data_IF_883270671168
#
_entry.id   IF_883270671168
#
_cell.length_a   1.000
_cell.length_b   1.000
_cell.length_c   1.000
_cell.angle_alpha   90.00
_cell.angle_beta   90.00
_cell.angle_gamma   90.00
#
_symmetry.space_group_name_H-M   'P 1'
#
loop_
_entity.id
_entity.type
_entity.pdbx_description
1 polymer ?
#
# COMPACT_ATOMS: atom_id res chain seq x y z
N UNK A 1 52.62 76.10 13.56
CA UNK A 1 53.05 75.05 12.22
C UNK A 1 52.83 73.46 12.48
N UNK A 2 51.75 72.90 11.48
CA UNK A 2 52.33 71.50 11.93
C UNK A 2 52.93 70.30 11.91
N UNK A 3 52.60 69.03 12.63
CA UNK A 3 52.00 68.13 11.68
C UNK A 3 51.63 66.76 12.93
N UNK A 4 50.65 66.57 12.63
CA UNK A 4 50.02 65.25 12.98
C UNK A 4 50.06 64.57 12.37
N UNK A 5 51.01 63.55 12.42
CA UNK A 5 50.66 62.31 11.28
C UNK A 5 49.55 61.17 12.42
N UNK A 6 48.72 61.35 10.85
CA UNK A 6 47.77 60.12 11.57
C UNK A 6 47.94 58.90 11.82
N UNK A 7 47.25 58.03 13.27
CA UNK A 7 47.21 56.98 13.45
C UNK A 7 46.27 56.20 12.58
N UNK A 8 46.42 55.86 11.72
CA UNK A 8 45.53 55.09 11.03
C UNK A 8 45.53 53.46 11.47
N UNK A 9 44.87 53.42 12.39
CA UNK A 9 44.84 52.17 13.25
C UNK A 9 43.93 51.31 12.14
N UNK A 10 44.70 50.03 11.72
CA UNK A 10 44.54 49.28 10.77
C UNK A 10 43.40 48.20 11.12
N UNK A 11 42.41 48.55 10.66
CA UNK A 11 41.03 47.88 11.22
C UNK A 11 40.56 46.97 10.19
N UNK A 12 41.89 46.01 9.64
CA UNK A 12 41.76 44.95 8.99
C UNK A 12 42.01 43.56 9.15
N UNK A 13 42.53 43.44 10.17
CA UNK A 13 42.26 41.77 11.11
C UNK A 13 41.39 41.45 11.89
N UNK A 14 40.14 42.15 11.81
CA UNK A 14 39.38 41.14 13.00
C UNK A 14 37.79 40.71 12.05
N UNK A 15 37.89 40.12 11.12
CA UNK A 15 36.93 39.58 10.88
C UNK A 15 37.20 37.72 10.17
N UNK A 16 38.42 36.99 10.57
CA UNK A 16 38.23 35.57 9.12
C UNK A 16 37.21 34.78 10.31
N UNK A 17 37.40 34.94 11.99
CA UNK A 17 36.33 33.89 12.30
C UNK A 17 34.93 34.13 13.00
N UNK A 18 34.77 35.48 12.35
CA UNK A 18 33.14 35.45 12.41
C UNK A 18 32.41 35.48 11.19
N UNK A 19 32.99 35.27 10.07
CA UNK A 19 33.31 35.06 8.71
C UNK A 19 32.73 33.56 8.24
N UNK A 20 33.85 32.90 8.83
CA UNK A 20 33.55 31.27 8.76
C UNK A 20 32.42 31.21 9.64
N UNK A 21 32.32 31.50 10.72
CA UNK A 21 31.08 31.06 11.52
C UNK A 21 29.73 31.47 11.11
N UNK A 22 29.87 32.59 10.07
CA UNK A 22 28.30 33.29 9.42
C UNK A 22 28.37 31.91 8.47
N UNK A 23 29.14 31.72 7.15
CA UNK A 23 29.21 30.98 6.76
C UNK A 23 28.52 29.29 6.76
N UNK A 24 29.47 28.97 7.80
CA UNK A 24 28.91 27.57 8.62
C UNK A 24 27.31 27.73 8.87
N UNK A 25 26.76 28.61 9.46
CA UNK A 25 25.65 28.90 9.90
C UNK A 25 24.60 28.80 8.81
N UNK A 26 25.22 29.43 7.20
CA UNK A 26 24.45 28.93 6.41
C UNK A 26 24.79 27.91 5.78
N UNK A 27 25.30 27.55 5.53
CA UNK A 27 25.84 26.35 5.14
C UNK A 27 24.86 24.90 5.91
N UNK A 28 24.67 25.34 6.99
CA UNK A 28 24.08 24.19 7.75
C UNK A 28 22.20 24.50 7.52
N UNK A 29 22.44 25.98 7.59
CA UNK A 29 20.65 26.06 7.37
C UNK A 29 20.17 25.95 5.64
N UNK A 30 20.77 25.75 4.76
CA UNK A 30 21.21 24.83 3.47
C UNK A 30 20.76 23.82 3.58
N UNK A 31 21.43 22.98 4.29
CA UNK A 31 21.65 21.70 4.33
C UNK A 31 20.24 21.10 5.33
N UNK A 32 19.75 21.85 6.02
CA UNK A 32 18.06 21.67 6.86
C UNK A 32 17.48 21.95 5.95
N UNK A 33 17.00 22.96 5.27
CA UNK A 33 16.14 23.29 4.13
C UNK A 33 16.05 21.84 3.44
N UNK A 34 17.26 21.54 2.55
CA UNK A 34 17.35 20.35 1.62
C UNK A 34 17.21 19.33 2.11
N UNK A 35 17.35 19.34 3.84
CA UNK A 35 16.48 17.76 4.24
C UNK A 35 15.21 17.80 4.50
N UNK A 36 14.66 18.76 4.70
CA UNK A 36 13.09 19.33 5.12
C UNK A 36 12.38 18.87 3.72
N UNK A 37 12.69 19.24 2.16
CA UNK A 37 12.41 19.23 1.22
C UNK A 37 12.70 17.98 0.74
N UNK A 38 13.99 16.69 0.53
CA UNK A 38 13.98 15.64 0.07
C UNK A 38 13.72 14.60 0.58
N UNK A 39 13.79 14.65 2.33
CA UNK A 39 14.09 13.42 3.31
C UNK A 39 12.55 13.34 3.33
N UNK A 40 12.21 12.47 3.15
CA UNK A 40 10.94 11.04 3.57
C UNK A 40 10.52 11.29 5.16
N UNK A 41 9.43 12.08 5.97
CA UNK A 41 9.32 11.82 7.48
C UNK A 41 8.05 11.35 7.07
N UNK A 42 7.06 11.25 6.31
CA UNK A 42 6.19 10.17 6.49
C UNK A 42 6.04 9.19 5.32
N UNK A 43 5.71 8.17 5.78
CA UNK A 43 5.55 7.54 4.72
C UNK A 43 3.84 6.80 4.74
N UNK A 44 3.36 6.61 3.48
CA UNK A 44 2.42 6.59 3.56
C UNK A 44 1.88 5.23 2.56
N UNK A 45 1.24 4.52 3.40
CA UNK A 45 0.61 2.78 2.75
C UNK A 45 -0.68 3.03 2.28
N UNK A 46 -0.84 2.13 1.53
CA UNK A 46 -2.08 2.27 0.79
C UNK A 46 -2.69 0.77 0.65
N UNK A 47 -4.11 0.77 1.20
CA UNK A 47 -4.74 -0.70 1.49
C UNK A 47 -6.14 -0.73 0.41
N UNK A 48 -6.73 -2.07 -0.03
CA UNK A 48 -7.88 -2.25 -0.56
C UNK A 48 -8.51 -3.06 0.25
N UNK A 49 -9.95 -3.04 0.34
CA UNK A 49 -10.92 -4.16 0.99
C UNK A 49 -10.95 -5.34 -0.13
N UNK A 50 -10.34 -6.30 0.40
CA UNK A 50 -10.85 -7.68 -0.89
C UNK A 50 -11.93 -7.87 -1.68
N UNK A 51 -12.98 -7.20 -0.51
CA UNK A 51 -14.81 -7.27 -0.76
C UNK A 51 -15.15 -6.81 -1.74
N UNK A 52 -15.12 -5.06 -0.86
CA UNK A 52 -15.89 -3.64 -1.66
C UNK A 52 -15.22 -2.98 -2.22
N UNK A 53 -13.60 -3.38 -2.15
CA UNK A 53 -13.04 -2.55 -3.06
C UNK A 53 -12.72 -1.02 -2.54
N UNK A 54 -13.26 -0.81 -1.37
CA UNK A 54 -13.11 0.64 -0.65
C UNK A 54 -11.45 0.83 -0.31
N UNK A 55 -11.65 1.91 0.00
CA UNK A 55 -9.54 2.14 0.00
C UNK A 55 -9.26 2.89 1.03
N UNK A 56 -8.10 2.27 1.99
CA UNK A 56 -7.65 2.51 3.41
C UNK A 56 -6.56 3.40 2.84
N UNK A 57 -5.59 4.47 3.76
CA UNK A 57 -4.58 4.74 3.75
C UNK A 57 -4.43 4.81 5.47
N UNK A 58 -3.16 4.80 5.09
CA UNK A 58 -2.35 4.70 6.57
C UNK A 58 -1.10 5.33 6.40
N UNK A 59 -0.37 6.48 7.15
CA UNK A 59 0.34 7.36 7.16
C UNK A 59 1.15 7.33 8.42
N UNK A 60 2.59 7.11 8.29
CA UNK A 60 3.13 6.72 9.49
C UNK A 60 4.64 7.47 9.36
N UNK A 61 4.97 8.08 10.86
CA UNK A 61 6.45 8.60 10.53
C UNK A 61 7.34 7.64 9.96
N UNK A 62 8.18 7.90 8.94
CA UNK A 62 9.07 7.16 8.76
C UNK A 62 10.46 6.51 9.47
N UNK A 63 10.87 6.66 10.34
CA UNK A 63 12.02 6.40 11.22
C UNK A 63 11.69 5.31 12.53
N UNK A 64 10.44 5.54 12.73
CA UNK A 64 9.76 4.60 13.98
C UNK A 64 8.89 4.39 13.97
N UNK A 65 8.18 4.20 12.76
CA UNK A 65 6.78 3.35 12.25
C UNK A 65 5.06 3.96 13.08
N UNK A 66 5.50 5.16 13.70
CA UNK A 66 4.26 5.38 14.24
C UNK A 66 2.95 5.81 13.57
N UNK A 67 2.09 5.33 13.84
CA UNK A 67 1.00 5.94 13.11
C UNK A 67 0.54 7.63 13.67
N UNK A 68 0.46 8.27 12.34
CA UNK A 68 0.06 9.63 12.16
C UNK A 68 -1.91 9.90 12.20
N UNK A 69 -1.97 9.47 10.79
CA UNK A 69 -3.10 9.04 10.68
C UNK A 69 -3.75 7.90 10.11
N UNK A 70 -4.87 7.74 9.82
CA UNK A 70 -5.72 6.66 8.88
C UNK A 70 -6.79 7.27 8.30
N UNK A 71 -7.43 7.07 7.50
CA UNK A 71 -8.36 7.30 6.73
C UNK A 71 -9.08 6.56 5.63
N UNK A 72 -10.36 6.24 5.53
CA UNK A 72 -11.16 5.12 4.63
C UNK A 72 -11.81 6.23 3.33
N UNK A 73 -12.25 5.71 2.30
CA UNK A 73 -12.15 6.34 1.08
C UNK A 73 -13.36 5.04 0.53
N UNK A 74 -14.55 5.41 0.58
CA UNK A 74 -15.70 4.86 -0.14
C UNK A 74 -15.34 4.99 -1.90
N UNK A 75 -15.76 3.50 -2.57
CA UNK A 75 -14.91 3.95 -4.25
C UNK A 75 -16.57 3.36 -4.78
N UNK A 76 -17.08 3.79 -6.07
CA UNK A 76 -17.74 3.43 -6.62
C UNK A 76 -18.05 1.81 -6.49
N UNK A 77 -16.80 1.29 -6.54
CA UNK A 77 -17.03 -0.54 -6.26
C UNK A 77 -17.91 -0.64 -4.97
N UNK A 78 -17.79 0.46 -3.96
CA UNK A 78 -18.05 -0.25 -2.84
C UNK A 78 -19.28 -0.15 -2.70
N UNK A 79 -19.85 1.37 -2.85
CA UNK A 79 -21.21 2.37 -3.04
C UNK A 79 -21.78 0.99 -3.72
N UNK A 80 -21.45 0.54 -4.75
CA UNK A 80 -22.57 -0.41 -5.72
C UNK A 80 -22.70 -1.76 -4.77
N UNK A 81 -21.25 -2.07 -4.05
CA UNK A 81 -21.21 -3.25 -3.55
C UNK A 81 -22.19 -3.53 -2.10
N UNK A 82 -22.28 -2.48 -2.02
CA UNK A 82 -22.92 -2.10 -0.58
C UNK A 82 -24.30 -2.61 -1.22
N UNK A 83 -24.81 -1.80 -1.88
CA UNK A 83 -26.13 -1.59 -2.26
C UNK A 83 -26.63 -3.01 -2.87
N UNK A 84 -25.85 -4.05 -3.62
CA UNK A 84 -26.74 -4.71 -4.29
C UNK A 84 -25.85 -6.21 -3.92
N UNK A 85 -24.90 -5.88 -3.07
CA UNK A 85 -24.28 -7.38 -2.72
C UNK A 85 -24.49 -7.43 -1.07
N UNK A 86 -24.13 -7.11 -0.51
CA UNK A 86 -23.85 -6.79 1.20
C UNK A 86 -24.15 -5.49 1.80
N UNK A 87 -25.10 -5.25 2.40
CA UNK A 87 -24.68 -3.70 3.02
C UNK A 87 -23.83 -3.32 4.15
N UNK A 88 -23.50 -4.46 4.47
CA UNK A 88 -22.65 -4.38 5.98
C UNK A 88 -21.79 -5.57 5.83
N UNK A 89 -20.70 -5.12 5.54
CA UNK A 89 -19.43 -6.33 5.70
C UNK A 89 -18.16 -6.13 6.81
N UNK A 90 -17.54 -6.45 7.09
CA UNK A 90 -16.08 -6.29 7.84
C UNK A 90 -15.50 -6.22 6.75
N UNK A 91 -14.44 -4.90 6.41
CA UNK A 91 -13.50 -4.66 5.80
C UNK A 91 -12.06 -5.70 5.88
N UNK A 92 -12.10 -6.03 4.53
CA UNK A 92 -10.30 -7.42 4.86
C UNK A 92 -9.54 -6.37 3.60
N UNK A 93 -8.87 -5.84 4.85
CA UNK A 93 -7.55 -4.78 4.09
C UNK A 93 -6.38 -5.73 3.19
N UNK A 94 -6.50 -5.71 2.21
CA UNK A 94 -5.25 -6.05 1.43
C UNK A 94 -3.95 -4.86 1.25
N UNK A 95 -2.93 -4.87 1.55
CA UNK A 95 -1.93 -3.95 1.64
C UNK A 95 -1.60 -4.12 -0.17
N UNK A 96 -1.41 -2.89 -0.95
CA UNK A 96 -0.74 -2.68 -2.02
C UNK A 96 0.85 -2.52 -2.17
N UNK A 97 1.04 -2.84 -2.97
CA UNK A 97 2.71 -3.16 -3.50
C UNK A 97 3.52 -2.08 -3.58
N UNK A 98 3.07 -1.08 -2.48
CA UNK A 98 3.76 0.42 -3.07
C UNK A 98 3.77 1.20 -1.73
N UNK A 99 4.69 1.84 -1.60
CA UNK A 99 4.44 3.33 -0.39
C UNK A 99 5.07 4.52 -1.05
N UNK A 100 4.40 5.68 -0.55
CA UNK A 100 5.05 6.82 -0.75
C UNK A 100 5.79 7.45 0.30
N UNK A 101 6.90 8.18 0.06
CA UNK A 101 7.79 8.56 1.29
C UNK A 101 7.51 10.50 1.13
N UNK A 102 6.96 11.12 2.18
CA UNK A 102 6.12 12.09 1.83
C UNK A 102 7.30 13.32 2.57
N UNK A 103 7.72 14.06 1.91
CA UNK A 103 8.53 15.44 2.99
C UNK A 103 7.51 16.38 3.91
N UNK A 104 8.05 17.10 5.05
CA UNK A 104 7.38 18.10 6.18
C UNK A 104 6.07 18.66 4.88
N UNK A 105 6.27 18.78 4.08
CA UNK A 105 5.26 19.56 3.26
C UNK A 105 4.00 19.11 2.52
N UNK A 106 4.35 17.54 2.83
CA UNK A 106 3.22 16.55 2.34
C UNK A 106 3.34 16.29 0.77
N UNK A 107 4.54 16.94 0.23
CA UNK A 107 5.38 16.27 -0.96
C UNK A 107 5.46 14.83 -1.44
N UNK A 108 5.15 14.03 -2.14
CA UNK A 108 5.89 13.05 -2.36
C UNK A 108 6.92 13.03 -2.89
N UNK A 109 8.22 12.51 -2.05
CA UNK A 109 9.92 12.63 -2.55
C UNK A 109 10.54 10.92 -2.65
N UNK A 110 9.44 10.48 -2.12
CA UNK A 110 10.61 8.81 -2.36
C UNK A 110 8.62 7.89 -3.21
N UNK A 111 9.35 7.33 -3.90
CA UNK A 111 8.14 6.46 -4.10
C UNK A 111 9.08 4.75 -3.72
N UNK A 112 8.52 3.39 -3.24
CA UNK A 112 8.88 2.32 -2.77
C UNK A 112 8.08 1.26 -3.50
N UNK A 113 8.68 0.54 -4.36
CA UNK A 113 7.67 -0.88 -4.62
C UNK A 113 8.15 -1.58 -3.22
N UNK A 114 7.17 -2.21 -2.62
CA UNK A 114 7.32 -3.29 -1.19
C UNK A 114 6.26 -4.47 -1.90
N UNK A 115 6.68 -5.09 -2.83
CA UNK A 115 6.09 -6.27 -3.55
C UNK A 115 6.15 -7.59 -2.25
N UNK A 116 7.12 -7.09 -1.20
CA UNK A 116 7.49 -8.67 -0.56
C UNK A 116 6.63 -8.26 0.68
N UNK A 117 6.09 -7.26 1.04
CA UNK A 117 4.86 -6.40 1.91
C UNK A 117 3.42 -6.49 1.95
N UNK A 118 3.50 -7.03 0.46
CA UNK A 118 1.52 -7.11 -0.25
C UNK A 118 0.98 -8.14 0.27
N UNK A 119 -0.33 -7.66 1.20
CA UNK A 119 -0.80 -8.78 1.77
C UNK A 119 -1.51 -10.24 1.49
N UNK A 120 -1.80 -10.43 -0.26
CA UNK A 120 -2.03 -11.51 -0.68
C UNK A 120 -2.16 -11.06 -2.26
N UNK A 121 -2.30 -12.25 -2.96
CA UNK A 121 -2.26 -12.51 -4.55
C UNK A 121 -3.12 -11.09 -5.44
N UNK A 122 -4.55 -10.79 -4.39
CA UNK A 122 -5.27 -9.91 -5.28
C UNK A 122 -4.41 -8.50 -5.33
N UNK A 123 -3.48 -8.38 -4.29
CA UNK A 123 -2.87 -7.52 -4.69
C UNK A 123 -2.19 -6.80 -6.22
N UNK A 124 -2.18 -8.01 -7.15
CA UNK A 124 -1.27 -8.15 -7.83
C UNK A 124 -1.84 -7.76 -9.35
N UNK A 125 -3.76 -8.44 -8.37
CA UNK A 125 -4.78 -8.08 -10.23
C UNK A 125 -5.33 -7.04 -10.52
N UNK A 126 -4.69 -6.04 -10.01
CA UNK A 126 -4.56 -4.62 -10.77
C UNK A 126 -6.28 -4.15 -11.38
N UNK A 127 -7.16 -4.29 -9.76
CA UNK A 127 -8.50 -4.02 -10.72
C UNK A 127 -8.83 -3.15 -10.80
N UNK A 128 -8.05 -1.82 -10.07
CA UNK A 128 -8.61 -0.73 -10.02
C UNK A 128 -10.42 -0.52 -9.11
N UNK A 129 -11.34 0.22 -9.43
CA UNK A 129 -12.30 0.29 -8.87
C UNK A 129 -13.33 0.00 -9.54
N UNK A 130 -13.23 -0.04 -10.94
CA UNK A 130 -14.15 -0.68 -11.90
C UNK A 130 -14.36 -1.74 -11.78
N UNK A 131 -13.20 -2.40 -11.90
CA UNK A 131 -13.01 -3.67 -12.41
C UNK A 131 -13.39 -4.93 -11.45
N UNK A 132 -13.24 -4.39 -9.80
CA UNK A 132 -13.91 -5.08 -8.78
C UNK A 132 -15.30 -5.44 -8.75
N UNK A 133 -15.88 -4.06 -9.57
CA UNK A 133 -17.74 -4.25 -9.64
C UNK A 133 -17.88 -5.13 -10.48
N UNK A 134 -16.96 -5.17 -11.73
CA UNK A 134 -17.29 -6.03 -12.62
C UNK A 134 -17.24 -7.40 -12.54
N UNK A 135 -16.62 -7.53 -11.44
CA UNK A 135 -16.21 -9.40 -11.16
C UNK A 135 -17.64 -9.79 -10.80
N UNK A 136 -18.24 -8.45 -9.99
CA UNK A 136 -19.80 -9.04 -9.19
C UNK A 136 -20.58 -9.33 -9.83
N UNK A 137 -20.89 -8.05 -11.27
CA UNK A 137 -21.83 -7.99 -12.15
C UNK A 137 -22.03 -9.35 -12.98
N UNK A 138 -20.45 -9.62 -13.40
CA UNK A 138 -20.59 -11.18 -14.06
C UNK A 138 -20.57 -12.39 -13.55
N UNK A 139 -20.04 -12.32 -12.31
CA UNK A 139 -20.29 -13.59 -11.34
C UNK A 139 -21.96 -13.76 -10.75
N UNK A 140 -22.39 -15.40 -11.77
CA UNK A 140 -23.82 -15.98 -11.84
C UNK A 140 -24.33 -16.05 -10.06
N UNK A 141 -23.43 -16.07 -9.37
CA UNK A 141 -23.06 -15.97 -7.60
C UNK A 141 -21.98 -14.75 -7.01
N UNK A 142 -22.68 -14.03 -6.41
CA UNK A 142 -21.83 -12.69 -6.12
C UNK A 142 -21.07 -13.21 -4.60
N UNK A 143 -21.87 -14.50 -3.93
CA UNK A 143 -21.11 -14.59 -2.86
C UNK A 143 -19.87 -16.03 -3.42
N UNK A 144 -20.10 -16.59 -4.63
CA UNK A 144 -18.84 -17.52 -4.92
C UNK A 144 -17.63 -16.37 -5.20
N UNK A 145 -17.68 -15.52 -5.77
CA UNK A 145 -17.03 -14.23 -6.39
C UNK A 145 -16.65 -13.82 -4.91
N UNK A 146 -17.26 -13.22 -4.08
CA UNK A 146 -16.78 -12.49 -3.01
C UNK A 146 -16.14 -13.96 -1.95
N UNK A 147 -16.23 -15.50 -1.81
CA UNK A 147 -15.30 -16.22 -1.49
C UNK A 147 -13.89 -16.13 -2.10
N UNK A 148 -14.01 -16.44 -3.76
CA UNK A 148 -12.44 -16.16 -4.31
C UNK A 148 -11.43 -15.01 -3.90
N UNK A 149 -12.36 -13.89 -3.93
CA UNK A 149 -11.86 -12.83 -3.91
C UNK A 149 -11.01 -12.90 -2.58
N UNK A 150 -12.05 -13.20 -1.24
CA UNK A 150 -11.20 -13.86 0.29
C UNK A 150 -9.87 -14.43 -0.12
N UNK A 151 -10.21 -15.72 -0.85
CA UNK A 151 -9.14 -16.35 -0.98
C UNK A 151 -7.60 -16.02 -1.56
N UNK A 152 -7.75 -14.38 -2.66
CA UNK A 152 -6.38 -13.54 -2.78
C UNK A 152 -6.31 -12.78 -1.78
N UNK A 153 -6.74 -12.76 -0.86
CA UNK A 153 -6.81 -11.93 -0.07
C UNK A 153 -5.13 -12.00 1.12
N UNK A 154 -5.02 -12.91 1.36
CA UNK A 154 -3.85 -13.11 1.76
C UNK A 154 -2.75 -14.28 1.38
N UNK A 155 -1.43 -14.25 1.73
CA UNK A 155 -0.99 -15.31 1.36
C UNK A 155 -0.87 -16.81 1.79
N UNK A 156 -1.16 -18.24 1.05
CA UNK A 156 -1.20 -19.08 1.38
C UNK A 156 0.69 -19.52 1.66
N UNK A 157 0.85 -20.63 2.81
CA UNK A 157 2.00 -20.65 2.89
C UNK A 157 2.63 -21.54 1.57
N UNK A 158 4.16 -21.71 1.28
CA UNK A 158 4.62 -21.95 -0.14
C UNK A 158 4.31 -23.42 0.08
N UNK A 159 4.21 -24.27 -1.07
CA UNK A 159 4.26 -25.59 -1.04
C UNK A 159 2.95 -26.09 -0.80
N UNK A 160 2.08 -25.46 0.13
CA UNK A 160 0.74 -25.63 0.26
C UNK A 160 -0.62 -26.23 -0.51
N UNK A 161 -1.15 -27.43 -0.20
CA UNK A 161 -2.33 -26.94 -1.41
C UNK A 161 -3.16 -26.02 -1.68
N UNK A 162 -3.50 -25.52 -0.51
CA UNK A 162 -4.65 -24.10 -0.53
C UNK A 162 -3.02 -23.39 -1.30
N UNK A 163 -1.98 -23.45 -1.03
CA UNK A 163 -1.44 -22.09 -2.09
C UNK A 163 -1.80 -22.01 -3.79
N UNK A 164 -1.63 -23.86 -4.18
CA UNK A 164 -2.04 -24.38 -5.03
C UNK A 164 -3.33 -23.70 -5.63
N UNK A 165 -4.40 -23.91 -5.18
CA UNK A 165 -5.76 -23.29 -5.76
C UNK A 165 -5.89 -22.21 -5.39
N UNK A 166 -5.28 -21.38 -4.97
CA UNK A 166 -4.64 -19.47 -4.55
C UNK A 166 -4.27 -19.15 -5.68
N UNK A 167 -3.32 -20.40 -6.56
CA UNK A 167 -2.53 -19.64 -7.90
C UNK A 167 -3.32 -20.09 -8.98
N UNK A 168 -4.20 -20.80 -8.89
CA UNK A 168 -4.89 -20.97 -10.19
C UNK A 168 -6.34 -20.54 -10.14
N UNK A 169 -6.77 -19.73 -8.83
CA UNK A 169 -8.09 -18.83 -8.74
C UNK A 169 -6.98 -17.36 -9.41
N UNK A 170 -6.22 -17.33 -8.72
CA UNK A 170 -5.32 -15.76 -9.10
C UNK A 170 -5.03 -15.95 -11.11
N UNK A 171 -4.32 -16.87 -11.34
CA UNK A 171 -4.25 -17.19 -12.83
C UNK A 171 -5.67 -16.61 -13.79
N UNK A 172 -6.38 -17.79 -13.39
CA UNK A 172 -7.49 -17.66 -13.72
C UNK A 172 -8.47 -16.29 -14.28
N UNK A 173 -8.34 -15.68 -12.96
CA UNK A 173 -9.23 -14.12 -12.98
C UNK A 173 -7.64 -13.18 -13.55
N UNK A 174 -6.66 -13.31 -13.54
CA UNK A 174 -5.71 -12.61 -14.34
C UNK A 174 -5.73 -12.60 -15.63
N UNK A 175 -6.07 -13.82 -16.16
CA UNK A 175 -6.29 -14.20 -18.04
C UNK A 175 -7.44 -13.56 -18.23
N UNK A 176 -8.69 -13.85 -17.56
CA UNK A 176 -10.04 -13.13 -17.56
C UNK A 176 -10.01 -11.79 -18.26
N UNK A 177 -9.14 -10.97 -16.86
CA UNK A 177 -8.46 -9.85 -17.01
C UNK A 177 -8.17 -9.13 -17.72
N UNK A 178 -7.44 -10.00 -18.44
CA UNK A 178 -6.72 -9.82 -19.58
C UNK A 178 -7.17 -9.59 -20.88
N UNK A 179 -8.21 -9.95 -20.60
CA UNK A 179 -8.79 -10.80 -22.42
C UNK A 179 -10.23 -9.66 -22.27
N UNK A 180 -10.01 -8.64 -21.18
CA UNK A 180 -11.21 -7.36 -21.12
C UNK A 180 -12.74 -8.13 -19.78
N UNK A 181 -11.96 -8.90 -19.19
CA UNK A 181 -13.48 -9.33 -18.24
C UNK A 181 -14.83 -10.41 -19.07
N UNK A 182 -14.46 -10.46 -20.63
CA UNK A 182 -15.91 -10.55 -21.49
C UNK A 182 -16.28 -12.11 -21.26
N UNK A 183 -17.64 -12.50 -21.31
CA UNK A 183 -18.38 -13.66 -21.14
C UNK A 183 -17.58 -14.79 -21.66
N UNK A 184 -17.32 -15.99 -21.43
CA UNK A 184 -18.27 -16.38 -20.05
C UNK A 184 -17.17 -16.24 -18.63
N UNK A 185 -17.89 -16.32 -17.27
CA UNK A 185 -17.55 -16.11 -16.11
C UNK A 185 -16.46 -17.38 -16.05
N UNK A 186 -14.95 -17.14 -15.40
CA UNK A 186 -14.18 -18.09 -15.55
C UNK A 186 -14.02 -19.58 -14.43
N UNK A 187 -14.96 -19.48 -13.92
CA UNK A 187 -15.03 -20.63 -12.29
C UNK A 187 -16.45 -21.32 -12.66
N UNK A 188 -16.63 -22.01 -12.60
CA UNK A 188 -17.83 -23.44 -12.29
C UNK A 188 -18.57 -22.68 -10.90
N UNK A 189 -19.96 -22.99 -11.13
CA UNK A 189 -20.83 -22.79 -10.06
C UNK A 189 -20.54 -23.87 -8.65
N UNK A 190 -20.41 -23.58 -7.99
CA UNK A 190 -19.69 -23.84 -6.62
C UNK A 190 -18.50 -24.16 -6.37
N UNK A 191 -17.55 -23.90 -7.21
CA UNK A 191 -15.81 -24.28 -7.29
C UNK A 191 -15.44 -23.43 -6.22
N UNK A 192 -14.52 -23.73 -5.58
CA UNK A 192 -13.65 -23.72 -4.79
C UNK A 192 -14.76 -22.75 -3.09
N UNK A 193 -16.18 -23.11 -2.83
CA UNK A 193 -16.59 -22.76 -1.97
C UNK A 193 -16.56 -23.54 -0.57
N UNK A 194 -15.81 -24.56 -0.79
CA UNK A 194 -15.90 -25.58 0.31
C UNK A 194 -14.61 -25.00 0.92
N UNK A 195 -14.21 -24.78 2.55
CA UNK A 195 -13.15 -25.01 3.42
C UNK A 195 -12.58 -26.11 2.95
N UNK A 196 -11.58 -26.17 2.60
CA UNK A 196 -10.52 -27.08 2.85
C UNK A 196 -10.24 -26.41 4.25
N UNK A 197 -11.05 -27.88 4.75
CA UNK A 197 -10.30 -28.42 6.10
C UNK A 197 -8.91 -28.65 6.22
N UNK A 198 -8.28 -27.59 7.11
CA UNK A 198 -6.54 -28.48 7.31
C UNK A 198 -6.81 -29.94 7.69
N UNK A 199 -6.62 -30.99 6.93
CA UNK A 199 -6.41 -31.94 6.87
C UNK A 199 -5.26 -32.27 8.55
N UNK A 200 -6.05 -32.41 9.58
CA UNK A 200 -5.22 -32.53 10.64
C UNK A 200 -4.14 -34.18 10.45
N UNK A 201 -2.68 -33.95 10.44
CA UNK A 201 -2.11 -34.88 10.10
C UNK A 201 -2.94 -36.38 11.63
N UNK A 202 -2.56 -35.58 12.21
CA UNK A 202 -2.91 -36.50 13.77
C UNK A 202 -4.83 -37.64 13.28
N UNK A 203 -5.57 -37.19 12.45
CA UNK A 203 -6.86 -38.09 12.65
C UNK A 203 -7.49 -38.05 11.07
N UNK A 204 -6.96 -39.60 10.85
CA UNK A 204 -7.89 -39.95 9.64
C UNK A 204 -9.18 -40.32 9.54
N UNK A 205 -9.66 -39.73 8.68
CA UNK A 205 -11.40 -40.35 8.81
C UNK A 205 -11.65 -41.87 8.92
N UNK A 206 -12.17 -42.01 10.30
CA UNK A 206 -12.80 -43.55 10.40
C UNK A 206 -13.51 -44.13 9.20
N UNK A 207 -12.73 -45.19 8.92
CA UNK A 207 -13.66 -46.09 7.61
C UNK A 207 -14.91 -47.06 8.11
N UNK A 208 -15.85 -46.44 7.70
CA UNK A 208 -17.04 -47.26 8.25
C UNK A 208 -17.34 -48.93 8.09
N UNK A 209 -17.13 -49.55 8.80
CA UNK A 209 -17.81 -50.66 8.94
C UNK A 209 -19.16 -50.92 8.31
#
# INVERSE_FOLDING_TARGET
>A
MENIPVVTADKTALQPRRFNRWIRTVILIALGLLFLFYFPVIRETYFRCAICGMTHIEQRVTAFGCLISSWERPTESSDWYQANVEPEHKHVWVRGTYAEGKNVFGQTVLMQQLTSLASGPFSWLYLGNYKQMEIYKLSPDPAQARVLLLKLAHFEPEGSPERKVQDEIYSRFWEWRINGMQDPWPFEEGEFLSPVQPTDPDNPPSSPD
#
